data_IF_517802774956
#
_entry.id   IF_517802774956
#
_cell.length_a   1.000
_cell.length_b   1.000
_cell.length_c   1.000
_cell.angle_alpha   90.00
_cell.angle_beta   90.00
_cell.angle_gamma   90.00
#
_symmetry.space_group_name_H-M   'P 1'
#
loop_
_entity.id
_entity.type
_entity.pdbx_description
1 polymer ?
#
# COMPACT_ATOMS: atom_id res chain seq x y z
N UNK A 1 33.69 31.55 4.38
CA UNK A 1 32.75 31.38 4.18
C UNK A 1 31.32 30.26 3.55
N UNK A 2 32.44 29.49 3.75
CA UNK A 2 32.42 27.90 3.06
C UNK A 2 31.32 27.19 4.13
N UNK A 3 31.22 27.16 5.60
CA UNK A 3 30.45 26.31 6.31
C UNK A 3 28.65 26.15 6.08
N UNK A 4 28.05 27.27 5.62
CA UNK A 4 26.83 27.03 5.27
C UNK A 4 26.59 26.29 4.14
N UNK A 5 27.49 26.15 3.48
CA UNK A 5 27.59 25.49 2.05
C UNK A 5 27.88 23.56 2.30
N UNK A 6 28.79 23.29 3.32
CA UNK A 6 29.21 22.60 4.00
C UNK A 6 28.08 21.82 4.61
N UNK A 7 27.69 22.34 5.19
CA UNK A 7 26.14 22.28 6.51
C UNK A 7 24.88 21.78 5.92
N UNK A 8 24.70 22.49 4.62
CA UNK A 8 23.87 22.16 3.77
C UNK A 8 24.03 20.56 2.84
N UNK A 9 25.16 21.00 2.24
CA UNK A 9 25.53 19.41 1.11
C UNK A 9 25.61 18.30 2.61
N UNK A 10 26.03 17.94 3.78
CA UNK A 10 26.01 17.06 4.58
C UNK A 10 24.30 16.74 5.10
N UNK A 11 23.30 17.68 5.30
CA UNK A 11 21.92 17.63 5.49
C UNK A 11 21.68 16.90 3.96
N UNK A 12 21.66 17.20 3.13
CA UNK A 12 21.18 16.97 1.77
C UNK A 12 21.96 15.26 1.42
N UNK A 13 22.92 14.99 1.90
CA UNK A 13 23.75 13.87 2.01
C UNK A 13 22.79 12.57 2.61
N UNK A 14 23.05 13.36 4.07
CA UNK A 14 22.25 12.76 5.25
C UNK A 14 20.49 12.03 4.72
N UNK A 15 19.77 12.65 4.38
CA UNK A 15 18.43 12.81 3.85
C UNK A 15 18.48 11.38 2.75
N UNK A 16 19.76 11.73 1.90
CA UNK A 16 19.53 10.91 0.57
C UNK A 16 19.74 9.45 0.90
N UNK A 17 20.91 9.36 2.09
CA UNK A 17 21.28 8.61 2.89
C UNK A 17 20.26 7.43 3.57
N UNK A 18 19.70 8.49 4.43
CA UNK A 18 18.51 8.19 5.21
C UNK A 18 17.34 7.43 4.24
N UNK A 19 16.93 7.77 3.33
CA UNK A 19 15.85 7.47 1.91
C UNK A 19 15.99 6.14 1.65
N UNK A 20 17.33 6.17 1.42
CA UNK A 20 18.29 5.15 0.25
C UNK A 20 18.13 3.78 1.40
N UNK A 21 18.16 4.09 2.56
CA UNK A 21 18.35 3.26 3.62
C UNK A 21 17.11 2.64 4.21
N UNK A 22 16.73 3.13 4.08
CA UNK A 22 14.85 3.22 4.34
C UNK A 22 14.36 2.18 3.11
N UNK A 23 14.12 2.43 2.32
CA UNK A 23 14.30 1.76 1.01
C UNK A 23 14.28 0.47 0.84
N UNK A 24 15.56 0.28 1.07
CA UNK A 24 16.64 -1.18 0.71
C UNK A 24 15.59 -2.22 1.88
N UNK A 25 15.37 -1.62 2.82
CA UNK A 25 14.94 -2.59 3.91
C UNK A 25 13.08 -2.76 3.37
N UNK A 26 12.33 -1.88 2.58
CA UNK A 26 11.31 -1.85 1.69
C UNK A 26 11.42 -2.77 1.02
N UNK A 27 12.37 -2.82 0.00
CA UNK A 27 12.41 -3.59 -0.89
C UNK A 27 12.57 -5.41 -0.61
N UNK A 28 13.28 -5.77 0.78
CA UNK A 28 13.51 -6.72 0.91
C UNK A 28 12.06 -7.57 1.47
N UNK A 29 11.10 -6.84 2.01
CA UNK A 29 10.03 -7.04 2.70
C UNK A 29 9.15 -7.48 1.20
N UNK A 30 9.19 -6.71 0.54
CA UNK A 30 8.19 -6.56 -0.56
C UNK A 30 8.72 -7.60 -1.15
N UNK A 31 9.87 -7.97 -1.62
CA UNK A 31 10.55 -9.12 -2.77
C UNK A 31 10.14 -10.61 -1.39
N UNK A 32 10.56 -10.70 -0.25
CA UNK A 32 10.03 -11.67 0.98
C UNK A 32 8.44 -12.27 0.77
N UNK A 33 7.82 -10.74 0.63
CA UNK A 33 6.20 -11.30 0.91
C UNK A 33 6.18 -11.61 -0.57
N UNK A 34 6.21 -11.00 -1.85
CA UNK A 34 6.07 -11.23 -3.36
C UNK A 34 6.08 -13.25 -3.31
N UNK A 35 7.89 -13.16 -2.94
CA UNK A 35 7.82 -14.96 -2.90
C UNK A 35 7.35 -15.75 -2.29
N UNK A 36 6.83 -15.59 -1.07
CA UNK A 36 5.58 -16.08 -0.32
C UNK A 36 4.37 -16.51 -0.77
N UNK A 37 3.86 -15.56 -1.45
CA UNK A 37 2.36 -15.66 -1.61
C UNK A 37 2.19 -15.72 -3.52
N UNK A 38 3.06 -15.82 -4.54
CA UNK A 38 3.61 -15.85 -5.92
C UNK A 38 2.71 -16.95 -6.06
N UNK A 39 2.45 -18.27 -5.69
CA UNK A 39 1.25 -19.35 -6.41
C UNK A 39 0.13 -19.17 -5.74
N UNK A 40 -0.43 -17.95 -5.12
CA UNK A 40 -1.59 -18.43 -4.25
C UNK A 40 -2.33 -17.02 -4.88
N UNK A 41 -1.33 -16.13 -6.11
CA UNK A 41 -2.03 -15.21 -6.70
C UNK A 41 -2.82 -15.13 -7.97
N UNK A 42 -4.50 -14.61 -8.06
CA UNK A 42 -5.36 -15.22 -8.71
C UNK A 42 -5.41 -13.78 -9.69
N UNK A 43 -4.75 -12.41 -9.60
CA UNK A 43 -4.74 -11.48 -9.67
C UNK A 43 -3.52 -10.84 -9.66
N UNK A 44 -2.52 -10.16 -10.74
CA UNK A 44 -1.65 -9.11 -10.39
C UNK A 44 -2.03 -7.92 -11.28
N UNK A 45 -1.75 -6.80 -11.09
CA UNK A 45 -1.80 -4.99 -11.55
C UNK A 45 -0.50 -4.46 -11.45
N UNK A 46 -0.08 -4.00 -12.33
CA UNK A 46 1.35 -3.25 -11.84
C UNK A 46 0.85 -2.24 -12.31
N UNK A 47 1.52 -1.52 -11.23
CA UNK A 47 1.67 0.62 -11.32
C UNK A 47 0.53 1.10 -11.25
N UNK A 48 -0.68 0.10 -10.80
CA UNK A 48 -1.74 0.89 -10.31
C UNK A 48 -2.22 2.32 -10.40
N UNK A 49 -2.57 3.66 -10.40
CA UNK A 49 -2.47 5.04 -10.42
C UNK A 49 -3.18 5.21 -9.03
N UNK A 50 -3.21 5.54 -7.56
CA UNK A 50 -3.78 5.65 -6.51
C UNK A 50 -4.05 7.11 -6.12
N UNK A 51 -5.09 7.01 -5.60
CA UNK A 51 -5.21 8.55 -4.57
C UNK A 51 -5.35 8.46 -3.32
N UNK A 52 -5.21 8.44 -2.51
CA UNK A 52 -5.07 8.53 -0.97
C UNK A 52 -5.82 9.63 -0.22
N UNK A 53 -6.77 9.28 0.49
CA UNK A 53 -7.16 10.33 1.77
C UNK A 53 -7.09 9.38 3.03
N UNK A 54 -6.27 10.29 3.87
CA UNK A 54 -5.73 10.22 4.93
C UNK A 54 -5.93 10.89 6.28
N UNK A 55 -6.49 10.00 7.31
CA UNK A 55 -6.84 11.35 8.53
C UNK A 55 -6.03 10.80 9.67
N UNK A 56 -4.90 10.93 10.56
CA UNK A 56 -4.37 10.63 11.58
C UNK A 56 -2.63 10.61 11.89
N UNK A 57 -2.53 10.10 13.00
CA UNK A 57 -1.26 10.35 13.53
C UNK A 57 0.14 9.40 12.77
N UNK A 58 -0.59 8.73 11.55
CA UNK A 58 0.44 7.80 10.99
C UNK A 58 0.06 7.31 9.64
N UNK A 59 -0.03 8.43 9.34
CA UNK A 59 -0.74 8.99 7.95
C UNK A 59 0.29 8.27 6.77
N UNK A 60 1.72 8.92 7.30
CA UNK A 60 2.50 9.16 5.87
C UNK A 60 2.72 7.39 5.16
N UNK A 61 2.24 6.74 6.03
CA UNK A 61 2.68 5.13 5.64
C UNK A 61 1.64 5.09 4.07
N UNK A 62 0.75 5.67 4.00
CA UNK A 62 -0.44 5.25 3.25
C UNK A 62 0.00 6.58 2.23
N UNK A 63 0.90 7.87 1.96
CA UNK A 63 0.94 8.64 0.80
C UNK A 63 1.92 7.98 -0.15
N UNK A 64 0.71 7.63 -0.84
CA UNK A 64 2.05 6.58 -2.17
C UNK A 64 0.57 7.67 -3.26
N UNK A 65 1.19 7.49 -4.43
CA UNK A 65 0.47 8.27 -5.93
C UNK A 65 0.42 6.29 -6.94
N UNK A 66 1.22 5.27 -6.25
CA UNK A 66 1.32 4.15 -7.51
C UNK A 66 1.09 2.95 -6.53
N UNK A 67 0.58 1.67 -7.24
CA UNK A 67 0.91 0.66 -6.10
C UNK A 67 0.87 -0.45 -7.08
N UNK A 68 1.65 -1.60 -6.77
CA UNK A 68 1.16 -2.68 -7.50
C UNK A 68 0.64 -4.07 -6.14
N UNK A 69 -0.62 -4.38 -7.28
CA UNK A 69 -1.49 -4.85 -6.18
C UNK A 69 -1.10 -6.44 -6.79
N UNK A 70 -1.61 -7.25 -5.53
CA UNK A 70 -1.42 -8.26 -6.15
C UNK A 70 -2.83 -8.96 -5.30
N UNK A 71 -3.65 -10.18 -5.90
CA UNK A 71 -5.10 -10.42 -5.30
C UNK A 71 -5.08 -11.39 -5.21
N UNK A 72 -5.25 -12.25 -3.89
CA UNK A 72 -4.83 -13.81 -3.28
C UNK A 72 -6.69 -14.37 -3.17
N UNK A 73 -7.00 -15.47 -3.10
CA UNK A 73 -8.36 -15.69 -2.47
C UNK A 73 -9.02 -14.87 -1.58
N UNK A 74 -8.15 -14.36 -0.65
CA UNK A 74 -8.87 -13.93 0.44
C UNK A 74 -7.99 -12.59 0.55
N UNK A 75 -7.29 -12.31 -0.15
CA UNK A 75 -6.40 -10.75 0.54
C UNK A 75 -6.77 -9.86 -1.03
N UNK A 76 -6.53 -8.74 -0.64
CA UNK A 76 -5.99 -7.50 -1.20
C UNK A 76 -4.69 -6.82 -0.75
N UNK A 77 -3.32 -7.38 -1.65
CA UNK A 77 -2.21 -6.63 -1.20
C UNK A 77 -1.85 -5.53 -1.99
N UNK A 78 -1.44 -4.87 -1.03
CA UNK A 78 -0.95 -3.49 -1.94
C UNK A 78 0.54 -2.87 -1.83
N UNK A 79 1.23 -2.76 -2.55
CA UNK A 79 2.64 -2.62 -2.54
C UNK A 79 2.64 -1.01 -3.19
N UNK A 80 2.72 -0.03 -2.41
CA UNK A 80 2.46 1.52 -2.74
C UNK A 80 4.14 1.83 -2.82
N UNK A 81 4.21 3.03 -3.77
CA UNK A 81 5.08 4.02 -4.05
C UNK A 81 4.93 4.75 -4.59
N UNK A 82 5.93 5.87 -4.37
CA UNK A 82 6.04 7.22 -5.09
C UNK A 82 6.76 7.26 -6.11
N UNK A 83 6.20 7.44 -7.57
CA UNK A 83 6.86 7.44 -8.96
C UNK A 83 7.41 8.97 -9.37
N UNK A 84 6.79 10.01 -8.57
CA UNK A 84 7.19 11.43 -9.07
C UNK A 84 8.25 11.68 -7.83
N UNK A 85 9.18 11.25 -7.34
CA UNK A 85 9.85 10.94 -6.40
C UNK A 85 11.37 10.51 -7.23
N UNK A 86 12.33 11.35 -7.50
CA UNK A 86 13.64 10.85 -7.82
C UNK A 86 14.37 9.78 -7.32
N UNK A 87 13.98 9.22 -5.99
CA UNK A 87 13.96 8.03 -5.54
C UNK A 87 12.75 7.44 -5.07
N UNK A 88 12.38 6.18 -5.79
CA UNK A 88 11.33 5.26 -6.14
C UNK A 88 11.29 5.40 -4.13
N UNK A 89 10.44 5.92 -3.76
CA UNK A 89 10.10 5.89 -2.01
C UNK A 89 9.14 4.45 -2.08
N UNK A 90 9.34 3.53 -0.91
CA UNK A 90 8.46 2.46 -1.25
C UNK A 90 7.67 2.93 0.06
N UNK A 91 6.57 2.24 0.06
CA UNK A 91 5.67 2.48 1.07
C UNK A 91 5.75 1.26 2.05
N UNK A 92 4.50 1.19 3.35
CA UNK A 92 4.70 0.01 3.77
C UNK A 92 4.10 -1.04 2.96
N UNK A 93 4.06 -2.63 2.78
CA UNK A 93 2.84 -3.07 2.63
C UNK A 93 2.18 -3.45 3.43
N UNK A 94 0.65 -3.30 2.46
CA UNK A 94 -0.46 -3.15 3.06
C UNK A 94 -1.16 -4.69 2.66
N UNK A 95 -1.73 -5.47 3.61
CA UNK A 95 -2.86 -6.69 3.57
C UNK A 95 -4.30 -6.38 3.88
N UNK A 96 -5.46 -6.17 2.74
CA UNK A 96 -6.03 -6.48 3.80
C UNK A 96 -6.90 -7.79 3.69
N UNK A 97 -7.34 -8.31 4.06
CA UNK A 97 -8.45 -9.58 5.05
C UNK A 97 -8.75 -9.85 5.81
N UNK A 98 -9.90 -10.50 5.38
CA UNK A 98 -10.67 -11.47 6.43
C UNK A 98 -9.80 -11.79 7.93
N UNK A 99 -8.69 -13.16 7.32
CA UNK A 99 -7.77 -13.91 7.40
C UNK A 99 -6.02 -13.20 8.66
N UNK A 100 -6.95 -12.36 9.95
CA UNK A 100 -5.82 -11.30 10.03
C UNK A 100 -4.46 -12.15 10.99
N UNK A 101 -4.52 -13.09 11.65
CA UNK A 101 -4.00 -14.13 12.42
C UNK A 101 -2.89 -14.59 11.49
N UNK A 102 -3.52 -15.22 10.24
CA UNK A 102 -2.25 -15.69 9.09
C UNK A 102 -1.69 -14.73 8.75
N UNK A 103 -1.63 -13.88 7.98
CA UNK A 103 -1.46 -12.81 7.49
C UNK A 103 -0.15 -11.86 8.40
N UNK A 104 -1.14 -11.51 9.54
CA UNK A 104 0.30 -11.07 10.61
C UNK A 104 1.39 -11.62 11.47
N UNK A 105 1.35 -13.23 11.40
CA UNK A 105 1.96 -14.20 11.68
C UNK A 105 3.20 -14.87 10.78
N UNK A 106 2.51 -14.50 9.80
CA UNK A 106 3.63 -14.45 7.97
C UNK A 106 4.04 -13.23 7.63
N UNK A 107 4.17 -12.34 7.96
CA UNK A 107 4.25 -10.71 7.60
C UNK A 107 3.77 -9.78 8.57
N UNK A 108 5.12 -9.88 9.54
CA UNK A 108 4.38 -9.20 10.71
C UNK A 108 5.34 -7.30 10.71
N UNK A 109 5.84 -7.74 9.78
CA UNK A 109 6.42 -6.28 9.16
C UNK A 109 4.68 -5.40 8.14
N UNK A 110 3.97 -5.78 7.54
CA UNK A 110 3.07 -5.47 7.21
C UNK A 110 2.09 -5.07 7.68
N UNK A 111 1.17 -4.12 7.01
CA UNK A 111 0.12 -3.56 8.06
C UNK A 111 -1.22 -4.10 7.42
N UNK A 112 -1.67 -5.02 8.20
CA UNK A 112 -2.73 -6.16 8.18
C UNK A 112 -4.01 -5.50 8.74
N UNK A 113 -5.04 -5.52 7.67
CA UNK A 113 -6.55 -4.81 8.83
C UNK A 113 -7.53 -5.78 7.45
N UNK A 114 -8.51 -5.90 8.45
CA UNK A 114 -10.02 -5.79 7.44
C UNK A 114 -10.23 -5.05 6.60
N UNK A 115 -10.42 -5.21 5.20
CA UNK A 115 -11.06 -3.53 4.50
C UNK A 115 -12.75 -3.19 5.56
N UNK A 116 -12.67 -2.36 5.91
CA UNK A 116 -13.86 -1.39 5.86
C UNK A 116 -15.12 -1.65 4.57
N UNK A 117 -15.27 -1.25 3.51
CA UNK A 117 -16.08 -1.33 2.36
C UNK A 117 -15.34 -0.69 1.29
N UNK A 118 -15.43 -1.59 0.30
CA UNK A 118 -14.98 -1.45 -1.22
C UNK A 118 -16.33 -1.20 -1.55
N UNK A 119 -16.18 0.03 -2.94
CA UNK A 119 -16.72 0.82 -3.56
C UNK A 119 -16.24 0.71 -5.33
N UNK A 120 -17.15 0.65 -6.20
CA UNK A 120 -17.00 0.36 -7.54
C UNK A 120 -17.72 1.56 -7.98
N UNK A 121 -16.90 2.37 -8.73
CA UNK A 121 -17.65 3.31 -9.27
C UNK A 121 -16.88 4.36 -10.40
N UNK A 122 -17.44 4.37 -11.87
CA UNK A 122 -16.95 5.34 -12.72
C UNK A 122 -15.23 4.59 -13.24
N UNK A 123 -15.37 3.64 -13.33
CA UNK A 123 -14.03 2.58 -13.47
C UNK A 123 -12.92 2.74 -12.32
N UNK A 124 -13.59 3.19 -11.60
CA UNK A 124 -12.20 3.11 -10.41
C UNK A 124 -12.90 2.35 -8.97
N UNK A 125 -11.84 1.91 -8.03
CA UNK A 125 -12.04 1.27 -6.86
C UNK A 125 -11.95 1.58 -5.74
N UNK A 126 -12.64 2.29 -5.19
CA UNK A 126 -12.40 2.98 -3.68
C UNK A 126 -12.64 1.66 -2.46
N UNK A 127 -11.50 2.05 -1.71
CA UNK A 127 -11.00 0.89 -0.46
C UNK A 127 -11.29 1.88 0.58
N UNK A 128 -11.78 1.53 1.16
CA UNK A 128 -12.02 2.42 3.12
C UNK A 128 -10.97 0.93 3.75
N UNK A 129 -10.28 1.70 4.37
CA UNK A 129 -9.57 0.90 5.32
C UNK A 129 -8.84 1.40 6.59
N UNK A 130 -8.64 0.73 8.25
CA UNK A 130 -8.29 1.66 9.54
C UNK A 130 -9.36 2.30 10.05
N UNK A 131 -9.43 2.58 10.77
CA UNK A 131 -10.03 2.80 11.92
C UNK A 131 -9.70 4.73 12.39
N UNK A 132 -10.73 5.17 12.62
CA UNK A 132 -10.69 6.93 13.61
C UNK A 132 -10.29 6.68 14.52
N UNK A 133 -9.52 7.71 15.22
CA UNK A 133 -9.14 7.47 16.37
C UNK A 133 -8.05 8.67 16.82
N UNK A 134 -7.79 8.78 17.82
CA UNK A 134 -6.29 10.04 18.00
C UNK A 134 -5.32 8.99 17.64
N UNK A 135 -4.84 7.94 17.88
CA UNK A 135 -3.87 6.82 17.63
C UNK A 135 -3.58 6.22 16.32
N UNK A 136 -4.98 5.83 15.78
CA UNK A 136 -5.27 4.95 14.62
C UNK A 136 -5.39 6.16 13.30
N UNK A 137 -5.34 5.70 11.78
CA UNK A 137 -5.86 6.12 10.83
C UNK A 137 -6.82 5.67 10.28
N UNK A 138 -7.35 6.76 9.74
CA UNK A 138 -8.73 6.26 8.63
C UNK A 138 -8.15 6.76 7.17
N UNK A 139 -8.20 5.44 6.22
CA UNK A 139 -7.29 5.50 5.12
C UNK A 139 -8.95 5.50 3.79
N UNK A 140 -8.41 6.47 3.00
CA UNK A 140 -9.58 5.72 1.81
C UNK A 140 -8.37 5.88 0.75
N UNK A 141 -8.10 4.84 -0.05
CA UNK A 141 -7.55 4.30 -1.25
C UNK A 141 -8.44 4.56 -2.44
N UNK A 142 -7.60 5.10 -3.73
CA UNK A 142 -8.73 5.01 -4.74
C UNK A 142 -8.28 4.26 -6.31
N UNK A 143 -8.31 3.83 -6.73
CA UNK A 143 -7.63 2.86 -8.21
C UNK A 143 -8.00 3.55 -9.11
N UNK A 144 -7.20 4.26 -9.95
CA UNK A 144 -7.86 4.93 -10.64
C UNK A 144 -7.56 4.68 -12.61
N UNK A 145 -7.00 3.47 -12.75
CA UNK A 145 -5.97 3.19 -13.66
C UNK A 145 -5.88 1.41 -14.29
N UNK A 146 -7.47 0.84 -13.50
CA UNK A 146 -7.50 -0.71 -13.57
C UNK A 146 -8.45 -0.67 -15.08
N UNK A 147 -8.16 -1.62 -15.44
CA UNK A 147 -8.93 -2.60 -16.63
C UNK A 147 -10.41 -3.24 -15.81
N UNK A 148 -11.40 -3.51 -17.25
CA UNK A 148 -13.13 -3.76 -16.61
C UNK A 148 -12.59 -5.37 -15.97
N UNK A 149 -11.71 -5.89 -16.43
CA UNK A 149 -11.35 -7.43 -15.96
C UNK A 149 -10.99 -7.06 -14.66
N UNK A 150 -9.39 -6.66 -14.46
CA UNK A 150 -9.10 -6.23 -12.93
C UNK A 150 -10.06 -6.01 -11.64
N UNK A 151 -10.94 -4.69 -12.36
CA UNK A 151 -12.30 -4.03 -11.49
C UNK A 151 -13.44 -5.43 -11.27
N UNK A 152 -13.88 -6.05 -12.33
CA UNK A 152 -14.79 -7.33 -11.90
C UNK A 152 -13.59 -8.24 -11.25
N UNK A 153 -12.78 -8.82 -11.04
CA UNK A 153 -11.92 -9.85 -10.65
C UNK A 153 -11.97 -8.96 -8.41
N UNK A 154 -11.53 -8.17 -8.46
CA UNK A 154 -12.01 -6.99 -7.35
C UNK A 154 -12.85 -7.33 -6.77
N UNK A 155 -14.16 -6.83 -7.62
CA UNK A 155 -15.44 -7.12 -7.43
C UNK A 155 -16.09 -8.45 -6.73
N UNK A 156 -15.74 -9.84 -7.34
CA UNK A 156 -15.75 -10.74 -7.30
C UNK A 156 -15.38 -11.08 -5.91
N UNK A 157 -14.03 -11.21 -5.44
CA UNK A 157 -13.40 -11.05 -4.06
C UNK A 157 -13.90 -10.24 -2.85
N UNK A 158 -14.02 -9.31 -3.27
CA UNK A 158 -15.35 -8.22 -2.32
C UNK A 158 -16.35 -8.92 -2.00
N UNK A 159 -17.19 -9.63 -2.99
CA UNK A 159 -18.77 -10.18 -2.89
C UNK A 159 -18.63 -11.08 -2.16
N UNK A 160 -17.29 -11.59 -1.93
CA UNK A 160 -17.25 -13.58 -1.84
C UNK A 160 -16.92 -13.01 -0.39
N UNK A 161 -15.87 -12.18 0.13
CA UNK A 161 -15.94 -11.73 1.34
C UNK A 161 -16.66 -10.87 2.58
N UNK A 162 -17.98 -10.32 1.66
CA UNK A 162 -18.56 -9.65 2.31
C UNK A 162 -18.16 -8.13 2.42
N UNK A 163 -17.13 -7.78 1.60
CA UNK A 163 -16.53 -6.53 1.63
C UNK A 163 -17.09 -5.53 1.53
N UNK A 164 -18.46 -5.59 0.62
CA UNK A 164 -19.60 -4.41 -0.25
C UNK A 164 -20.73 -4.64 1.42
N UNK A 165 -20.60 -5.23 2.10
CA UNK A 165 -22.16 -5.24 2.93
C UNK A 165 -22.06 -4.01 4.23
N UNK A 166 -23.14 -3.61 4.76
CA UNK A 166 -23.19 -2.81 5.96
C UNK A 166 -23.00 -3.75 6.95
#
# INVERSE_FOLDING_TARGET
>A
MFIPFIIISSLLLLLIFGTKSLNKTREQQYEFLIENITNEVDLYCEQVRTFNFTIGLRNTNFLFNHCDLYITKNAIIILGFKKDSFFKQLSFPIILTNDLNYFLNKFPFAYVKKPGKIYFENGMVKIYFGEKGITKTDVVLKLKSLNENEINKIKELAEKNKWNKI
#
